data_IF_756615425930
#
_entry.id   IF_756615425930
#
_cell.length_a   1.000
_cell.length_b   1.000
_cell.length_c   1.000
_cell.angle_alpha   90.00
_cell.angle_beta   90.00
_cell.angle_gamma   90.00
#
_symmetry.space_group_name_H-M   'P 1'
#
loop_
_entity.id
_entity.type
_entity.pdbx_description
1 polymer ?
#
# COMPACT_ATOMS: atom_id res chain seq x y z
N UNK A 1 -11.07 -0.93 -39.15
CA UNK A 1 -11.16 -1.08 -37.68
C UNK A 1 -9.55 -1.67 -37.32
N UNK A 2 -8.93 -0.64 -36.87
CA UNK A 2 -7.48 -0.98 -36.40
C UNK A 2 -7.53 -1.49 -35.22
N UNK A 3 -6.53 -2.56 -35.19
CA UNK A 3 -5.86 -3.92 -34.35
C UNK A 3 -5.09 -2.48 -33.39
N UNK A 4 -5.47 -2.20 -32.47
CA UNK A 4 -4.72 -1.74 -31.31
C UNK A 4 -3.37 -2.49 -31.04
N UNK A 5 -2.64 -2.35 -31.18
CA UNK A 5 -1.31 -3.13 -30.86
C UNK A 5 -0.82 -2.90 -29.72
N UNK A 6 -0.79 -3.95 -29.06
CA UNK A 6 -0.54 -4.10 -27.48
C UNK A 6 0.98 -3.87 -27.39
N UNK A 7 1.34 -2.44 -27.11
CA UNK A 7 2.16 -2.51 -27.21
C UNK A 7 3.25 -2.96 -25.51
N UNK A 8 3.96 -3.34 -25.12
CA UNK A 8 3.99 -4.07 -23.79
C UNK A 8 4.51 -2.42 -23.19
N UNK A 9 3.57 -2.09 -22.07
CA UNK A 9 3.60 -1.60 -21.30
C UNK A 9 5.50 -0.96 -20.11
N UNK A 10 5.43 0.20 -20.46
CA UNK A 10 6.87 0.30 -19.69
C UNK A 10 7.09 -0.61 -18.15
N UNK A 11 6.31 -1.04 -17.59
CA UNK A 11 6.34 -2.42 -16.13
C UNK A 11 6.91 -3.87 -16.75
N UNK A 12 7.19 -4.13 -18.13
CA UNK A 12 8.29 -4.90 -18.06
C UNK A 12 9.76 -4.93 -18.40
N UNK A 13 10.15 -3.71 -18.03
CA UNK A 13 11.34 -3.11 -17.94
C UNK A 13 12.20 -3.46 -16.63
N UNK A 14 10.68 -3.91 -15.40
CA UNK A 14 11.17 -3.90 -14.07
C UNK A 14 10.83 -5.26 -13.41
N UNK A 15 10.34 -6.15 -14.10
CA UNK A 15 10.35 -7.63 -14.22
C UNK A 15 11.43 -8.63 -15.00
N UNK A 16 11.56 -9.75 -13.84
CA UNK A 16 12.63 -11.10 -14.84
C UNK A 16 11.30 -11.58 -15.41
N UNK A 17 12.10 -13.16 -16.04
CA UNK A 17 11.67 -13.92 -16.67
C UNK A 17 10.27 -14.31 -15.67
N UNK A 18 10.47 -14.34 -14.69
CA UNK A 18 9.71 -15.43 -13.40
C UNK A 18 8.56 -14.57 -13.06
N UNK A 19 8.60 -13.11 -13.48
CA UNK A 19 8.04 -11.99 -13.04
C UNK A 19 8.32 -11.37 -11.60
N UNK A 20 9.51 -11.87 -11.57
CA UNK A 20 10.05 -11.29 -10.28
C UNK A 20 10.58 -9.81 -10.35
N UNK A 21 10.14 -8.53 -9.66
CA UNK A 21 10.85 -7.24 -9.74
C UNK A 21 12.36 -6.94 -8.97
N UNK A 22 12.88 -6.48 -10.39
CA UNK A 22 14.56 -6.45 -10.22
C UNK A 22 14.87 -5.01 -9.31
N UNK A 23 13.87 -4.35 -9.43
CA UNK A 23 14.68 -3.23 -8.65
C UNK A 23 14.75 -2.87 -6.78
N UNK A 24 16.10 -2.56 -6.76
CA UNK A 24 16.33 -2.35 -5.30
C UNK A 24 15.71 -0.96 -4.84
N UNK A 25 15.41 -1.10 -3.11
CA UNK A 25 14.97 0.05 -2.50
C UNK A 25 16.36 1.34 -2.61
N UNK A 26 16.23 2.17 -3.02
CA UNK A 26 16.83 3.29 -3.01
C UNK A 26 17.09 4.31 -2.07
N UNK A 27 18.30 4.86 -1.80
CA UNK A 27 18.26 6.02 -0.46
C UNK A 27 17.47 7.40 -0.71
N UNK A 28 17.61 7.37 -2.29
CA UNK A 28 16.38 8.49 -2.79
C UNK A 28 15.24 8.10 -2.71
N UNK A 29 14.42 9.10 -1.68
CA UNK A 29 12.51 8.77 -1.81
C UNK A 29 11.91 8.91 -2.67
N UNK A 30 12.57 9.84 -3.59
CA UNK A 30 11.67 10.46 -4.73
C UNK A 30 12.06 9.10 -6.39
N UNK A 31 13.43 8.46 -5.80
CA UNK A 31 13.11 7.62 -6.98
C UNK A 31 12.61 6.12 -6.13
N UNK A 32 12.34 5.60 -5.61
CA UNK A 32 11.36 4.65 -4.89
C UNK A 32 9.67 5.16 -5.59
N UNK A 33 9.52 6.56 -4.68
CA UNK A 33 8.49 7.11 -5.07
C UNK A 33 8.27 6.54 -6.82
N UNK A 34 9.10 7.34 -7.38
CA UNK A 34 9.11 7.05 -8.90
C UNK A 34 9.10 5.52 -9.91
N UNK A 35 9.57 4.44 -8.45
CA UNK A 35 9.34 3.22 -9.19
C UNK A 35 8.32 2.60 -8.84
N UNK A 36 7.81 3.08 -7.64
CA UNK A 36 6.35 2.48 -7.21
C UNK A 36 5.31 3.08 -8.12
N UNK A 37 5.31 4.27 -8.46
CA UNK A 37 4.56 5.12 -9.90
C UNK A 37 4.35 4.34 -11.19
N UNK A 38 5.74 3.86 -11.31
CA UNK A 38 5.63 2.78 -12.56
C UNK A 38 5.75 1.98 -12.39
N UNK A 39 5.46 1.14 -11.37
CA UNK A 39 5.28 -0.13 -11.48
C UNK A 39 2.90 -0.66 -10.86
N UNK A 40 2.66 0.46 -10.29
CA UNK A 40 1.39 0.51 -10.19
C UNK A 40 0.64 1.90 -11.05
N UNK A 41 1.41 2.04 -12.36
CA UNK A 41 0.57 3.10 -12.95
C UNK A 41 -0.69 2.42 -13.23
N UNK A 42 -1.30 3.68 -13.60
CA UNK A 42 -3.49 3.29 -13.64
C UNK A 42 -3.69 2.10 -12.55
N UNK A 43 -3.58 2.38 -11.56
CA UNK A 43 -3.98 1.58 -10.26
C UNK A 43 -4.45 2.91 -9.21
N UNK A 44 -6.11 3.30 -9.30
CA UNK A 44 -6.48 3.83 -8.67
C UNK A 44 -6.88 3.73 -7.27
N UNK A 45 -6.27 2.46 -7.35
CA UNK A 45 -6.77 1.40 -5.81
C UNK A 45 -5.58 1.52 -4.79
N UNK A 46 -4.78 2.06 -5.58
CA UNK A 46 -3.04 2.72 -4.67
C UNK A 46 -3.24 3.33 -3.90
N UNK A 47 -3.02 3.80 -2.77
CA UNK A 47 -3.25 5.09 -2.23
C UNK A 47 -1.40 5.62 -1.86
N UNK A 48 -1.12 6.40 -2.11
CA UNK A 48 -0.06 7.10 -1.81
C UNK A 48 -0.20 8.38 -0.75
N UNK A 49 0.87 8.00 0.53
CA UNK A 49 1.03 9.32 1.54
C UNK A 49 2.06 9.97 1.75
N UNK A 50 2.13 10.85 1.65
CA UNK A 50 3.88 11.66 2.07
C UNK A 50 3.62 12.17 3.37
N UNK A 51 4.25 12.18 4.52
CA UNK A 51 4.63 12.84 5.58
C UNK A 51 5.76 13.24 6.39
N UNK A 52 6.09 14.36 6.94
CA UNK A 52 7.44 14.65 7.52
C UNK A 52 7.37 14.86 8.73
N UNK A 53 8.60 13.21 8.81
CA UNK A 53 8.35 12.98 10.96
C UNK A 53 9.71 14.18 11.33
N UNK A 54 9.74 14.47 12.48
CA UNK A 54 10.65 15.09 13.40
C UNK A 54 10.02 17.11 13.26
N UNK A 55 10.60 17.55 14.06
CA UNK A 55 10.41 19.12 14.16
C UNK A 55 11.63 19.83 14.05
N UNK A 56 12.45 19.40 14.86
CA UNK A 56 13.73 20.18 14.36
C UNK A 56 14.58 19.67 12.70
N UNK A 57 14.78 18.41 13.01
CA UNK A 57 15.14 17.65 11.72
C UNK A 57 14.14 16.89 11.04
N UNK A 58 13.40 17.42 10.12
CA UNK A 58 12.07 16.74 9.51
C UNK A 58 12.70 15.75 8.46
N UNK A 59 12.28 14.74 8.42
CA UNK A 59 12.75 13.22 7.09
C UNK A 59 11.37 12.84 6.85
N UNK A 60 11.23 12.60 5.56
CA UNK A 60 10.46 12.52 4.36
C UNK A 60 9.82 11.31 4.93
N UNK A 61 8.08 10.77 4.73
CA UNK A 61 8.37 9.49 4.81
C UNK A 61 7.09 9.14 3.61
N UNK A 62 7.46 8.53 3.00
CA UNK A 62 6.22 7.56 1.98
C UNK A 62 5.73 6.37 2.66
N UNK A 63 4.40 6.31 2.71
CA UNK A 63 3.74 5.12 2.66
C UNK A 63 2.46 4.70 1.56
N UNK A 64 2.70 3.68 1.50
CA UNK A 64 1.69 3.23 0.28
C UNK A 64 1.05 1.64 0.61
N UNK A 65 -0.13 1.80 0.12
CA UNK A 65 -0.84 0.35 0.49
C UNK A 65 -2.29 0.51 -0.64
N UNK A 66 -2.97 -0.77 -0.93
CA UNK A 66 -4.15 -0.71 -1.35
C UNK A 66 -5.08 -0.69 -0.50
N UNK A 67 -6.05 -0.07 -1.21
CA UNK A 67 -7.01 0.14 -0.99
C UNK A 67 -8.48 -1.13 -0.56
N UNK A 68 -8.82 -1.19 0.72
CA UNK A 68 -9.67 -1.65 0.83
C UNK A 68 -9.23 -3.62 0.85
N UNK A 69 -7.74 -3.36 1.05
CA UNK A 69 -6.91 -4.14 1.12
C UNK A 69 -6.57 -4.59 2.87
N UNK A 70 -6.67 -3.27 3.56
CA UNK A 70 -5.67 -2.79 4.67
C UNK A 70 -7.24 -2.46 5.85
N UNK A 71 -6.63 -2.41 7.03
CA UNK A 71 -7.20 -2.14 7.71
C UNK A 71 -7.09 -0.58 7.71
N UNK A 72 -8.10 0.00 7.81
CA UNK A 72 -8.20 1.77 7.51
C UNK A 72 -7.86 2.36 9.53
N UNK A 73 -8.47 1.46 10.23
CA UNK A 73 -8.08 2.23 11.39
C UNK A 73 -6.45 1.50 12.26
N UNK A 74 -5.78 0.97 11.56
CA UNK A 74 -4.56 0.98 11.51
C UNK A 74 -3.78 1.86 11.10
N UNK A 75 -4.21 1.82 10.14
CA UNK A 75 -3.60 2.93 9.39
C UNK A 75 -3.50 4.43 9.78
N UNK A 76 -4.61 4.71 9.82
CA UNK A 76 -5.22 6.50 10.90
C UNK A 76 -4.31 6.24 11.86
N UNK A 77 -4.29 5.38 12.46
CA UNK A 77 -3.63 5.00 14.06
C UNK A 77 -1.91 5.47 14.05
N UNK A 78 -1.34 4.55 12.40
CA UNK A 78 0.02 4.73 12.22
C UNK A 78 0.30 6.46 12.11
N UNK A 79 -0.50 7.19 11.36
CA UNK A 79 -0.02 7.57 10.40
C UNK A 79 -0.81 9.24 11.02
N UNK A 80 -1.65 8.87 12.22
CA UNK A 80 -2.14 10.07 13.51
C UNK A 80 -0.77 10.09 14.39
N UNK A 81 -0.42 8.92 14.31
CA UNK A 81 0.42 9.03 15.81
C UNK A 81 1.54 9.77 15.52
N UNK A 82 1.86 10.36 14.32
CA UNK A 82 2.80 11.08 13.95
C UNK A 82 2.79 12.00 13.99
N UNK A 83 1.64 12.78 14.39
CA UNK A 83 1.31 14.53 14.45
C UNK A 83 1.34 14.88 15.93
N UNK A 84 0.79 13.52 16.98
CA UNK A 84 0.24 13.56 18.32
C UNK A 84 2.05 13.58 18.83
N UNK A 85 2.71 12.61 19.19
CA UNK A 85 4.26 11.79 19.55
C UNK A 85 4.56 13.06 19.10
N UNK A 86 5.50 13.25 17.77
CA UNK A 86 6.61 14.07 17.56
C UNK A 86 6.53 15.18 17.94
N UNK A 87 5.67 15.93 17.91
CA UNK A 87 5.45 17.69 19.15
C UNK A 87 6.33 17.12 20.33
N UNK A 88 6.40 16.04 21.10
CA UNK A 88 6.27 15.88 22.32
C UNK A 88 8.21 15.19 22.35
N UNK A 89 8.43 14.94 20.89
CA UNK A 89 10.12 14.35 21.13
C UNK A 89 11.25 15.19 20.86
N UNK A 90 10.59 16.83 20.85
CA UNK A 90 11.30 17.71 20.76
C UNK A 90 12.43 18.14 21.98
N UNK A 91 12.45 17.48 23.18
CA UNK A 91 13.22 17.84 23.96
C UNK A 91 14.39 17.34 24.51
N UNK A 92 14.08 15.77 23.57
CA UNK A 92 15.61 15.54 23.85
C UNK A 92 16.59 15.47 22.79
N UNK A 93 17.65 16.14 23.78
CA UNK A 93 18.68 16.95 22.89
C UNK A 93 20.12 15.90 22.97
N UNK A 94 20.09 13.98 23.01
CA UNK A 94 20.74 13.77 22.28
C UNK A 94 20.84 13.22 20.76
N UNK A 95 22.13 13.05 20.02
CA UNK A 95 22.05 12.67 18.88
C UNK A 95 21.41 10.99 19.23
N UNK A 96 20.45 11.06 17.73
CA UNK A 96 20.02 9.83 17.43
C UNK A 96 21.17 8.81 17.17
N UNK A 97 21.27 7.89 18.69
CA UNK A 97 22.61 6.47 17.94
C UNK A 97 20.83 5.51 17.48
N UNK A 98 21.49 5.17 16.10
CA UNK A 98 20.49 4.16 15.68
C UNK A 98 20.38 4.62 13.91
N UNK A 99 19.81 4.10 12.96
CA UNK A 99 19.31 4.22 11.58
C UNK A 99 17.66 4.66 12.71
N UNK A 100 17.13 5.78 11.22
CA UNK A 100 16.14 6.60 11.78
C UNK A 100 14.62 5.13 11.64
N UNK A 101 15.19 3.78 10.65
CA UNK A 101 14.41 3.20 10.93
C UNK A 101 14.11 1.82 11.92
N UNK A 102 15.32 1.87 12.70
CA UNK A 102 15.22 1.03 14.35
C UNK A 102 14.02 2.19 14.40
N UNK A 103 14.64 3.73 15.22
CA UNK A 103 13.62 4.35 16.08
C UNK A 103 12.24 3.99 15.47
N UNK A 104 11.87 3.78 14.52
CA UNK A 104 10.25 3.90 13.85
C UNK A 104 10.00 2.57 14.42
N UNK A 105 11.19 1.46 14.15
CA UNK A 105 10.40 0.21 14.71
C UNK A 105 10.45 0.26 15.98
N UNK A 106 11.41 1.04 16.89
CA UNK A 106 11.20 0.45 18.26
C UNK A 106 9.92 1.34 19.09
N UNK A 107 9.88 2.34 18.32
CA UNK A 107 8.48 3.42 18.53
C UNK A 107 7.32 2.93 18.63
N UNK A 108 6.88 1.86 17.30
CA UNK A 108 5.40 1.52 17.08
C UNK A 108 5.49 0.13 17.18
N UNK A 109 6.56 -0.76 17.24
CA UNK A 109 6.42 -2.38 17.60
C UNK A 109 5.88 -2.89 18.79
N UNK A 110 5.10 -2.26 19.74
CA UNK A 110 4.60 -1.86 20.75
C UNK A 110 3.16 -2.14 20.59
N UNK A 111 2.87 -1.74 19.35
CA UNK A 111 1.36 -1.48 19.03
C UNK A 111 1.30 -2.20 17.50
N UNK A 112 1.82 -2.20 16.85
CA UNK A 112 2.28 -2.63 15.33
C UNK A 112 2.75 -3.66 15.05
N UNK A 113 3.03 -4.66 14.02
CA UNK A 113 3.45 -5.54 13.53
C UNK A 113 4.42 -4.97 12.60
N UNK A 114 5.66 -4.53 12.77
CA UNK A 114 6.24 -3.67 12.15
C UNK A 114 7.66 -4.63 11.15
N UNK A 115 8.08 -5.03 10.79
CA UNK A 115 9.55 -5.65 10.21
C UNK A 115 10.24 -5.02 8.78
N UNK A 116 11.38 -4.73 8.88
CA UNK A 116 12.75 -4.27 7.60
C UNK A 116 12.20 -5.29 6.66
N UNK A 117 12.49 -5.09 5.66
CA UNK A 117 12.37 -5.40 3.87
C UNK A 117 13.50 -4.51 3.77
N UNK A 118 14.04 -5.43 2.49
CA UNK A 118 15.16 -5.04 1.78
C UNK A 118 14.65 -5.18 0.33
N UNK A 119 13.88 -5.82 -0.29
CA UNK A 119 13.38 -5.95 -1.52
C UNK A 119 12.23 -5.28 -1.93
N UNK A 120 12.36 -4.30 -3.16
CA UNK A 120 11.28 -3.90 -3.74
C UNK A 120 10.20 -4.87 -3.99
N UNK A 121 10.61 -6.26 -4.66
CA UNK A 121 9.72 -7.13 -4.97
C UNK A 121 9.16 -7.66 -3.35
N UNK A 122 9.72 -8.05 -2.34
CA UNK A 122 8.79 -8.26 -0.88
C UNK A 122 7.78 -6.96 -0.77
N UNK A 123 8.95 -5.90 -0.66
CA UNK A 123 7.40 -4.55 -0.44
C UNK A 123 6.29 -4.41 -1.33
N UNK A 124 6.72 -4.85 -2.76
CA UNK A 124 5.06 -4.57 -3.59
C UNK A 124 4.69 -5.95 -3.34
N UNK A 125 4.83 -7.10 -3.02
CA UNK A 125 4.30 -8.18 -2.79
C UNK A 125 3.27 -8.08 -1.40
N UNK A 126 3.88 -7.06 0.00
CA UNK A 126 3.25 -6.95 0.68
C UNK A 126 2.13 -6.13 0.34
N UNK A 127 2.30 -4.99 -0.03
CA UNK A 127 1.27 -4.12 -0.92
C UNK A 127 0.03 -5.11 -1.29
N UNK A 128 0.69 -5.62 -1.92
CA UNK A 128 -0.62 -6.86 -3.00
C UNK A 128 -0.96 -7.43 -2.11
N UNK A 129 -0.62 -7.65 -0.88
CA UNK A 129 -1.15 -9.11 0.02
C UNK A 129 -1.98 -8.09 1.26
N UNK A 130 -1.86 -6.97 1.24
CA UNK A 130 -2.62 -6.00 1.81
C UNK A 130 -2.38 -5.42 3.45
N UNK A 131 -0.49 -5.34 3.17
CA UNK A 131 0.07 -5.06 4.33
C UNK A 131 0.04 -3.52 3.67
N UNK A 132 0.79 -2.73 4.39
CA UNK A 132 1.10 -1.21 3.98
C UNK A 132 2.89 -1.03 3.97
N UNK A 133 3.19 -0.81 2.91
CA UNK A 133 4.46 -0.29 2.78
C UNK A 133 4.85 1.29 3.00
N UNK A 134 6.10 1.25 3.77
CA UNK A 134 6.48 2.72 4.33
C UNK A 134 8.40 2.40 3.89
N UNK A 135 8.42 4.11 2.92
CA UNK A 135 9.75 4.43 2.80
C UNK A 135 10.43 5.43 3.45
N UNK A 136 11.71 5.18 4.02
CA UNK A 136 11.91 6.71 4.65
C UNK A 136 13.29 7.38 3.80
N UNK A 137 13.40 8.36 3.93
CA UNK A 137 14.11 9.15 3.14
C UNK A 137 15.81 9.28 3.33
N UNK A 138 16.93 8.55 2.87
CA UNK A 138 18.02 8.34 3.39
C UNK A 138 18.15 6.97 4.17
N UNK A 139 17.36 5.98 3.72
CA UNK A 139 17.38 4.84 3.60
C UNK A 139 17.18 3.76 2.64
N UNK A 140 17.86 2.84 2.63
CA UNK A 140 18.15 1.49 1.90
C UNK A 140 17.29 0.55 1.88
N UNK A 141 16.29 0.93 3.14
CA UNK A 141 15.95 -0.65 3.27
C UNK A 141 13.73 0.25 3.68
N UNK A 142 12.99 -0.77 3.43
CA UNK A 142 11.84 -0.30 3.94
C UNK A 142 11.30 -1.36 5.17
N UNK A 143 9.69 -0.37 5.73
CA UNK A 143 9.17 -1.11 6.18
C UNK A 143 7.79 -1.45 6.22
N UNK A 144 7.47 -2.37 6.33
CA UNK A 144 6.32 -3.10 6.17
C UNK A 144 5.26 -3.47 7.42
N UNK A 145 4.12 -2.95 7.35
CA UNK A 145 3.34 -2.97 8.57
C UNK A 145 2.47 -3.87 8.15
N UNK A 146 2.31 -4.84 9.00
CA UNK A 146 1.14 -5.91 9.03
C UNK A 146 -0.38 -5.17 9.44
N UNK A 147 -1.26 -4.60 8.37
CA UNK A 147 -2.31 -4.10 8.56
C UNK A 147 -3.06 -4.35 7.95
N UNK A 148 -3.84 -5.88 7.34
CA UNK A 148 -4.98 -6.94 6.74
C UNK A 148 -5.95 -6.78 7.52
N UNK A 149 -6.99 -6.20 6.72
CA UNK A 149 -8.17 -5.68 7.04
C UNK A 149 -9.60 -5.92 6.49
N UNK A 150 -9.27 -6.87 5.34
CA UNK A 150 -10.29 -7.14 4.34
C UNK A 150 -11.12 -7.68 5.16
N UNK A 151 -13.07 -7.76 5.17
CA UNK A 151 -13.69 -8.59 5.47
C UNK A 151 -13.58 -10.03 4.95
N UNK A 152 -13.78 -10.95 6.21
CA UNK A 152 -13.32 -12.58 5.90
C UNK A 152 -15.11 -12.73 5.47
N UNK A 153 -15.85 -12.32 4.38
CA UNK A 153 -16.90 -13.47 4.16
C UNK A 153 -16.63 -14.56 5.13
N UNK A 154 -17.66 -15.04 5.74
CA UNK A 154 -18.29 -16.01 6.55
C UNK A 154 -17.99 -17.48 5.35
N UNK A 155 -16.70 -18.09 5.86
CA UNK A 155 -16.97 -19.15 4.67
C UNK A 155 -18.38 -20.19 4.57
N UNK A 156 -19.34 -19.56 4.51
CA UNK A 156 -20.49 -20.15 4.09
C UNK A 156 -20.75 -21.00 3.19
N UNK A 157 -21.36 -21.93 2.60
CA UNK A 157 -21.35 -22.43 0.84
C UNK A 157 -22.71 -21.60 0.58
N UNK A 158 -22.73 -21.71 -0.69
CA UNK A 158 -23.40 -21.11 -1.55
C UNK A 158 -24.64 -21.86 -0.80
N UNK A 159 -25.70 -20.81 -0.75
CA UNK A 159 -27.17 -21.09 -0.67
C UNK A 159 -27.83 -21.02 -1.63
N UNK A 160 -27.79 -22.49 -1.84
CA UNK A 160 -28.75 -22.60 -3.34
C UNK A 160 -29.80 -21.44 -3.59
N UNK A 161 -29.66 -20.90 -4.73
CA UNK A 161 -30.55 -20.26 -5.41
C UNK A 161 -32.15 -20.61 -5.10
N UNK A 162 -32.55 -20.39 -4.42
CA UNK A 162 -34.43 -20.37 -4.70
C UNK A 162 -34.78 -19.10 -4.99
N UNK A 163 -35.74 -18.97 -6.46
CA UNK A 163 -36.12 -18.43 -7.30
C UNK A 163 -36.97 -17.55 -6.29
N UNK A 164 -37.20 -16.21 -6.67
CA UNK A 164 -38.51 -15.47 -6.04
C UNK A 164 -38.32 -14.25 -5.45
N UNK A 165 -38.29 -13.10 -6.13
CA UNK A 165 -39.31 -11.77 -6.19
C UNK A 165 -38.46 -10.70 -5.28
N UNK A 166 -37.81 -9.65 -5.61
CA UNK A 166 -37.97 -8.07 -5.12
C UNK A 166 -36.83 -7.73 -5.26
N UNK A 167 -36.51 -6.37 -5.27
CA UNK A 167 -35.17 -5.46 -4.96
C UNK A 167 -34.74 -5.17 -4.23
N UNK A 168 -34.19 -6.09 -3.39
CA UNK A 168 -33.60 -6.02 -2.13
C UNK A 168 -32.41 -6.03 -2.43
N UNK A 169 -31.87 -4.28 -2.12
CA UNK A 169 -30.93 -3.98 -1.30
C UNK A 169 -29.38 -4.24 -2.57
N UNK A 170 -29.49 -3.86 -3.60
CA UNK A 170 -28.39 -3.98 -4.70
C UNK A 170 -27.03 -3.14 -5.31
N UNK A 171 -27.11 -2.61 -3.86
CA UNK A 171 -25.73 -1.43 -3.89
C UNK A 171 -24.64 -1.89 -2.60
N UNK A 172 -24.95 -3.45 -1.90
CA UNK A 172 -24.05 -2.80 -0.63
C UNK A 172 -22.50 -3.20 -0.56
N UNK A 173 -22.41 -3.79 -2.33
CA UNK A 173 -21.08 -4.30 -2.58
C UNK A 173 -20.38 -2.64 -2.89
N UNK A 174 -19.95 -2.12 -2.20
CA UNK A 174 -18.93 -0.95 -2.78
C UNK A 174 -17.91 -1.50 -3.44
N UNK A 175 -17.79 -0.77 -4.85
CA UNK A 175 -17.37 -1.24 -6.07
C UNK A 175 -15.32 -1.54 -5.68
N UNK A 176 -14.77 -0.85 -4.23
CA UNK A 176 -13.87 -1.41 -3.89
C UNK A 176 -13.54 -2.51 -2.98
N UNK A 177 -14.51 -2.83 -2.37
CA UNK A 177 -14.90 -4.04 -2.00
C UNK A 177 -14.32 -5.30 -3.06
N UNK A 178 -15.14 -5.00 -4.28
CA UNK A 178 -15.32 -6.61 -5.00
C UNK A 178 -13.54 -6.18 -5.94
N UNK A 179 -13.07 -4.89 -5.95
CA UNK A 179 -11.34 -4.64 -6.82
C UNK A 179 -10.76 -5.39 -5.43
N UNK A 180 -10.94 -5.20 -4.45
CA UNK A 180 -10.29 -5.73 -3.31
C UNK A 180 -10.23 -7.55 -3.42
N UNK A 181 -11.23 -7.93 -3.60
CA UNK A 181 -11.30 -9.32 -4.17
C UNK A 181 -10.59 -10.01 -5.11
N UNK A 182 -10.91 -9.59 -6.12
CA UNK A 182 -9.66 -9.34 -7.46
C UNK A 182 -8.61 -9.38 -6.78
N UNK A 183 -8.22 -8.24 -6.50
CA UNK A 183 -6.81 -8.02 -6.25
C UNK A 183 -5.93 -8.59 -5.40
N UNK A 184 -6.54 -9.56 -4.43
CA UNK A 184 -6.53 -10.85 -3.41
C UNK A 184 -6.15 -11.64 -4.32
N UNK A 185 -7.17 -11.80 -4.98
CA UNK A 185 -6.26 -13.45 -5.92
C UNK A 185 -5.40 -13.08 -7.33
N UNK A 186 -5.41 -11.87 -7.54
CA UNK A 186 -4.26 -11.46 -8.17
C UNK A 186 -3.30 -10.74 -8.20
N UNK A 187 -2.58 -11.31 -6.77
CA UNK A 187 -1.18 -10.19 -6.47
C UNK A 187 -0.02 -10.02 -7.48
N UNK A 188 -0.72 -9.21 -8.65
CA UNK A 188 0.37 -9.24 -9.56
C UNK A 188 0.09 -7.25 -9.77
N UNK A 189 0.86 -7.06 -10.01
CA UNK A 189 1.49 -5.68 -10.34
C UNK A 189 0.66 -5.10 -11.97
N UNK A 190 0.67 -6.22 -12.62
CA UNK A 190 0.03 -6.09 -14.11
C UNK A 190 -1.31 -6.39 -13.99
N UNK A 191 -1.93 -6.45 -13.17
CA UNK A 191 -3.68 -6.48 -12.91
C UNK A 191 -3.90 -4.71 -11.88
N UNK A 192 -4.10 -3.98 -13.23
CA UNK A 192 -4.48 -3.13 -13.08
C UNK A 192 -6.03 -2.45 -13.17
N UNK A 193 -6.28 -1.33 -11.87
CA UNK A 193 -7.79 -1.01 -11.57
C UNK A 193 -7.89 0.19 -11.93
N UNK A 194 -8.01 1.02 -12.81
CA UNK A 194 -8.97 2.34 -12.94
C UNK A 194 -10.39 2.41 -12.65
N UNK A 195 -10.59 3.97 -11.95
CA UNK A 195 -11.82 4.25 -11.55
C UNK A 195 -12.14 5.42 -12.43
N UNK A 196 -13.29 5.42 -13.22
CA UNK A 196 -13.44 6.19 -14.87
C UNK A 196 -15.46 6.75 -14.09
N UNK A 197 -15.22 8.20 -13.96
CA UNK A 197 -16.68 8.71 -13.55
C UNK A 197 -17.41 9.04 -15.23
N UNK A 198 -18.50 8.06 -15.26
CA UNK A 198 -19.72 8.44 -16.49
C UNK A 198 -20.66 9.10 -16.00
N UNK A 199 -21.32 9.82 -16.66
CA UNK A 199 -22.87 10.22 -16.42
C UNK A 199 -22.37 12.25 -16.35
N UNK A 200 -23.41 13.02 -17.07
CA UNK A 200 -23.61 14.24 -17.00
C UNK A 200 -24.88 14.46 -15.67
N UNK A 201 -24.41 15.27 -14.76
CA UNK A 201 -25.30 15.47 -13.66
C UNK A 201 -26.78 16.27 -14.00
#
# INVERSE_FOLDING_TARGET
>A
MSQEIYTPSNESKHHDRSNKITLSISESLETNIKNLNDLFTNCTDVVKREVDIGTKFPVKIYGTYVDGLVNREIIESFFLGRIIDYKNLSESTTPIEGSITELIIDHFSATFDIREVRSMDDMVRGILSGDAAIFVENTNVGLMIACRGWPARGVGPPETESVIRGPREGFVETIRFNTALIRRRIRDTKLKVEMTSMGII
#
